data_IF_922831029897
#
_entry.id   IF_922831029897
#
_cell.length_a   1.000
_cell.length_b   1.000
_cell.length_c   1.000
_cell.angle_alpha   90.00
_cell.angle_beta   90.00
_cell.angle_gamma   90.00
#
_symmetry.space_group_name_H-M   'P 1'
#
loop_
_entity.id
_entity.type
_entity.pdbx_description
1 polymer ?
#
# COMPACT_ATOMS: atom_id res chain seq x y z
N UNK A 1 15.41 -4.09 -8.98
CA UNK A 1 14.71 -2.81 -8.77
C UNK A 1 13.42 -2.71 -9.11
N UNK A 2 12.63 -1.59 -8.61
CA UNK A 2 11.94 -1.90 -8.20
C UNK A 2 11.06 0.05 -9.55
N UNK A 3 10.46 -0.47 -10.68
CA UNK A 3 9.98 0.61 -11.61
C UNK A 3 8.88 0.70 -11.86
N UNK A 4 8.05 0.34 -10.86
CA UNK A 4 6.45 0.87 -11.60
C UNK A 4 5.58 0.16 -9.76
N UNK A 5 4.89 0.46 -9.81
CA UNK A 5 4.02 0.36 -8.93
C UNK A 5 3.31 -0.83 -8.52
N UNK A 6 3.18 -1.63 -10.01
CA UNK A 6 2.96 -3.01 -10.03
C UNK A 6 3.57 -3.29 -9.56
N UNK A 7 5.44 -3.73 -9.80
CA UNK A 7 6.24 -4.32 -9.58
C UNK A 7 6.47 -4.22 -8.00
N UNK A 8 5.86 -2.75 -7.44
CA UNK A 8 5.92 -3.21 -5.69
C UNK A 8 4.83 -3.88 -5.16
N UNK A 9 3.72 -3.74 -5.89
CA UNK A 9 2.45 -4.53 -5.37
C UNK A 9 2.91 -6.37 -5.42
N UNK A 10 3.52 -6.63 -6.68
CA UNK A 10 4.04 -7.96 -6.99
C UNK A 10 5.06 -8.54 -5.85
N UNK A 11 5.77 -7.76 -5.97
CA UNK A 11 6.58 -7.98 -4.26
C UNK A 11 6.32 -8.32 -2.80
N UNK A 12 5.48 -7.19 -3.05
CA UNK A 12 4.17 -7.11 -1.73
C UNK A 12 3.57 -8.69 -1.70
N UNK A 13 3.07 -8.99 -2.60
CA UNK A 13 2.23 -10.40 -2.67
C UNK A 13 3.27 -11.57 -2.67
N UNK A 14 4.20 -11.40 -3.42
CA UNK A 14 4.94 -12.39 -2.22
C UNK A 14 5.64 -12.55 -1.49
N UNK A 15 6.14 -11.56 -0.60
CA UNK A 15 6.47 -11.41 0.72
C UNK A 15 5.35 -11.78 1.29
N UNK A 16 4.17 -11.29 1.43
CA UNK A 16 2.78 -11.79 1.80
C UNK A 16 2.79 -13.08 1.87
N UNK A 17 2.47 -13.83 0.97
CA UNK A 17 2.58 -15.61 0.65
C UNK A 17 3.59 -16.19 2.01
N UNK A 18 4.75 -15.50 1.52
CA UNK A 18 5.60 -16.40 2.67
C UNK A 18 5.64 -15.53 4.44
N UNK A 19 4.75 -15.09 4.24
CA UNK A 19 4.81 -14.27 5.76
C UNK A 19 5.55 -13.25 6.08
N UNK A 20 6.89 -12.68 5.14
CA UNK A 20 7.47 -11.97 5.39
C UNK A 20 6.96 -10.66 5.66
N UNK A 21 7.06 -9.86 6.11
CA UNK A 21 6.93 -8.36 6.32
C UNK A 21 7.46 -7.49 5.49
N UNK A 22 7.22 -6.50 5.08
CA UNK A 22 7.83 -5.01 4.24
C UNK A 22 7.41 -3.87 4.42
N UNK A 23 8.39 -2.96 4.25
CA UNK A 23 8.49 -1.38 4.32
C UNK A 23 7.96 -0.76 3.07
N UNK A 24 6.97 0.05 3.13
CA UNK A 24 6.67 1.15 2.19
C UNK A 24 6.26 2.40 2.36
N UNK A 25 5.92 3.54 1.33
CA UNK A 25 5.69 4.71 1.69
C UNK A 25 4.70 4.94 1.32
N UNK A 26 3.33 5.91 1.40
CA UNK A 26 2.91 6.27 0.49
C UNK A 26 2.39 7.77 0.41
N UNK A 27 1.57 8.35 -0.33
CA UNK A 27 1.32 9.46 0.00
C UNK A 27 -0.05 9.93 0.37
N UNK A 28 -0.91 10.11 1.38
CA UNK A 28 -2.07 9.90 2.00
C UNK A 28 -3.04 10.70 1.41
N UNK A 29 -4.07 9.99 0.93
CA UNK A 29 -5.46 10.92 0.88
C UNK A 29 -6.93 10.66 1.05
N UNK A 30 -7.03 11.77 1.29
CA UNK A 30 -8.33 11.60 1.44
C UNK A 30 -9.57 12.39 0.54
N UNK A 31 -10.55 10.95 0.19
CA UNK A 31 -11.66 11.84 -0.98
C UNK A 31 -12.63 12.69 -0.36
N UNK A 32 -13.10 11.79 1.17
CA UNK A 32 -14.05 13.16 2.06
C UNK A 32 -13.28 14.46 2.03
N UNK A 33 -12.09 14.64 2.46
CA UNK A 33 -11.87 15.79 2.86
C UNK A 33 -11.11 16.96 1.63
N UNK A 34 -10.89 15.60 0.50
CA UNK A 34 -10.39 16.41 -0.57
C UNK A 34 -8.87 17.19 -0.62
N UNK A 35 -8.10 16.55 0.16
CA UNK A 35 -6.75 16.70 0.14
C UNK A 35 -5.94 15.34 0.64
N UNK A 36 -4.42 15.94 0.63
CA UNK A 36 -3.25 14.93 0.90
C UNK A 36 -2.89 15.06 2.15
N UNK A 37 -3.03 14.13 3.65
CA UNK A 37 -2.51 14.61 4.75
C UNK A 37 -0.62 14.32 4.98
N UNK A 38 -0.34 14.06 3.65
CA UNK A 38 1.03 14.30 3.43
C UNK A 38 1.90 12.59 3.31
N UNK A 39 3.11 12.47 3.67
CA UNK A 39 3.51 11.03 2.98
C UNK A 39 3.79 10.09 4.25
N UNK A 40 3.23 8.72 4.70
CA UNK A 40 3.09 7.67 5.34
C UNK A 40 4.44 6.96 5.24
N UNK A 41 5.05 6.47 5.72
CA UNK A 41 5.93 5.60 5.95
C UNK A 41 5.93 4.68 7.16
N UNK A 42 5.70 3.15 6.34
CA UNK A 42 5.40 2.29 7.34
C UNK A 42 6.53 0.90 7.18
N UNK A 43 6.90 0.71 8.46
CA UNK A 43 8.17 -0.03 8.51
C UNK A 43 7.54 -1.48 8.55
N UNK A 44 6.96 -2.10 9.03
CA UNK A 44 6.40 -3.42 8.91
C UNK A 44 4.91 -3.39 8.49
N UNK A 45 4.74 -4.08 7.63
CA UNK A 45 3.55 -4.37 7.23
C UNK A 45 3.69 -5.77 5.99
N UNK A 46 2.09 -6.33 6.10
CA UNK A 46 1.98 -7.66 5.28
C UNK A 46 0.58 -7.29 4.48
N UNK A 47 0.46 -7.72 3.41
CA UNK A 47 -0.94 -7.46 2.93
C UNK A 47 -2.20 -7.85 3.88
N UNK A 48 -3.15 -7.53 3.58
CA UNK A 48 -4.37 -7.89 4.46
C UNK A 48 -5.49 -8.20 3.25
N UNK A 49 -5.52 -9.55 2.83
CA UNK A 49 -7.01 -9.77 2.20
C UNK A 49 -8.45 -9.62 2.96
N UNK A 50 -9.19 -8.39 2.15
CA UNK A 50 -10.83 -8.27 2.88
C UNK A 50 -11.52 -8.96 1.58
N UNK A 51 -12.45 -9.06 2.14
CA UNK A 51 -13.48 -9.31 1.32
C UNK A 51 -14.13 -8.09 0.25
N UNK A 52 -14.82 -8.06 -0.97
CA UNK A 52 -14.78 -6.90 -1.48
C UNK A 52 -15.60 -6.61 -1.15
N UNK A 53 -16.28 -5.09 -0.74
CA UNK A 53 -17.44 -4.55 -0.28
C UNK A 53 -18.15 -4.14 -2.31
N UNK A 54 -19.22 -4.46 -2.10
CA UNK A 54 -19.63 -3.99 -3.15
C UNK A 54 -19.87 -2.64 -3.76
N UNK A 55 -20.32 -1.81 -2.39
CA UNK A 55 -20.60 -0.29 -2.16
C UNK A 55 -19.42 0.58 -2.53
N UNK A 56 -17.68 -0.49 -2.52
CA UNK A 56 -16.72 0.46 -2.75
C UNK A 56 -16.46 0.54 -3.91
N UNK A 57 -16.69 1.44 -4.86
CA UNK A 57 -16.03 1.50 -6.31
C UNK A 57 -14.74 1.94 -6.62
N UNK A 58 -14.03 1.93 -5.32
CA UNK A 58 -12.25 2.40 -5.73
C UNK A 58 -12.04 1.27 -5.24
N UNK A 59 -12.31 -0.33 -4.53
CA UNK A 59 -11.87 -1.37 -4.02
C UNK A 59 -10.58 -2.26 -5.00
N UNK A 60 -10.54 -1.66 -6.39
CA UNK A 60 -9.29 -1.97 -7.51
C UNK A 60 -8.26 -1.19 -7.39
N UNK A 61 -8.58 -0.30 -6.74
CA UNK A 61 -7.54 0.91 -6.62
C UNK A 61 -6.88 1.18 -5.83
N UNK A 62 -7.23 0.41 -4.43
CA UNK A 62 -6.89 0.57 -3.16
C UNK A 62 -5.86 -0.91 -2.70
N UNK A 63 -4.91 -0.51 -2.02
CA UNK A 63 -4.58 -1.71 -1.20
C UNK A 63 -4.44 -1.87 0.39
N UNK A 64 -5.08 -2.84 0.77
CA UNK A 64 -5.07 -3.14 2.16
C UNK A 64 -4.41 -3.79 2.76
N UNK A 65 -3.52 -3.68 4.20
CA UNK A 65 -2.40 -4.19 4.66
C UNK A 65 -2.89 -4.14 6.33
N UNK A 66 -1.86 -4.92 7.05
CA UNK A 66 -2.01 -4.76 8.11
C UNK A 66 -0.67 -4.41 8.33
N UNK A 67 -0.28 -2.83 9.67
CA UNK A 67 0.76 -2.95 10.06
C UNK A 67 0.84 -3.47 11.27
N UNK A 68 1.74 -4.18 10.88
CA UNK A 68 2.09 -5.16 12.07
C UNK A 68 2.80 -4.85 13.60
N UNK A 69 3.70 -3.03 13.50
CA UNK A 69 3.87 -2.47 14.97
C UNK A 69 2.91 -1.79 15.36
N UNK A 70 1.65 -1.84 15.00
CA UNK A 70 0.28 -1.21 15.67
C UNK A 70 -0.74 -2.17 15.74
N UNK A 71 -0.61 -3.46 14.85
CA UNK A 71 -1.92 -3.95 14.51
C UNK A 71 -3.30 -3.58 14.19
N UNK A 72 -2.57 -2.55 13.29
CA UNK A 72 -4.08 -1.71 12.43
C UNK A 72 -3.92 -2.34 11.11
N UNK A 73 -5.39 -2.57 10.56
CA UNK A 73 -5.54 -2.92 8.98
C UNK A 73 -6.05 -1.17 8.54
N UNK A 74 -5.22 -1.19 7.97
CA UNK A 74 -5.09 0.42 6.52
C UNK A 74 -4.98 -0.07 5.28
N UNK A 75 -5.86 1.37 4.84
CA UNK A 75 -6.05 0.87 3.15
C UNK A 75 -5.09 2.30 2.60
N UNK A 76 -4.67 2.19 1.36
CA UNK A 76 -4.19 3.10 0.23
C UNK A 76 -4.50 3.17 -0.65
N UNK A 77 -4.20 4.01 -1.56
CA UNK A 77 -4.14 4.22 -2.89
C UNK A 77 -2.75 3.87 -3.50
N UNK A 78 -3.13 2.49 -4.58
CA UNK A 78 -2.08 2.06 -5.29
C UNK A 78 -1.50 2.86 -6.30
N UNK A 79 -1.71 3.87 -6.76
CA UNK A 79 -1.32 4.98 -7.91
C UNK A 79 -0.13 5.58 -6.89
N UNK A 80 -0.40 5.98 -5.22
CA UNK A 80 0.38 6.77 -4.48
C UNK A 80 1.11 6.42 -3.84
N UNK A 81 1.52 5.21 -3.82
CA UNK A 81 2.61 4.50 -3.51
C UNK A 81 4.30 5.06 -3.89
N UNK A 82 4.93 5.41 -3.35
CA UNK A 82 6.52 6.02 -3.13
C UNK A 82 7.41 5.17 -3.41
N UNK A 83 7.50 4.19 -2.53
CA UNK A 83 8.73 3.84 -2.26
C UNK A 83 8.26 2.54 -1.89
N UNK A 84 9.22 0.93 -1.96
CA UNK A 84 9.08 0.06 -1.64
C UNK A 84 10.73 -0.34 -0.78
N UNK A 85 10.68 -1.15 0.29
CA UNK A 85 11.38 -1.29 1.10
C UNK A 85 12.88 -0.56 0.92
N UNK A 86 12.40 0.89 1.19
CA UNK A 86 13.40 1.79 1.45
C UNK A 86 13.72 2.44 -0.15
N UNK A 87 12.89 1.65 -1.29
CA UNK A 87 13.62 1.79 -2.76
C UNK A 87 12.61 2.63 -3.49
N UNK A 88 13.24 4.15 -4.00
CA UNK A 88 11.82 4.75 -4.20
C UNK A 88 11.21 4.12 -6.06
N UNK A 89 9.75 4.19 -6.24
CA UNK A 89 9.71 3.79 -7.13
C UNK A 89 9.80 4.86 -8.57
N UNK A 90 10.49 3.92 -9.29
CA UNK A 90 10.79 5.27 -10.67
C UNK A 90 9.62 5.85 -11.41
N UNK A 91 8.57 4.74 -11.63
CA UNK A 91 7.63 5.57 -12.32
C UNK A 91 6.21 4.79 -11.52
N UNK A 92 4.95 6.17 -11.56
CA UNK A 92 4.27 6.03 -10.80
C UNK A 92 2.86 5.62 -12.04
N UNK A 93 2.97 4.99 -13.15
CA UNK A 93 2.05 4.00 -14.05
C UNK A 93 1.24 3.11 -13.69
#
# INVERSE_FOLDING_TARGET
MITSVYDAIREMRAKSEKKEEFAFSYMSYSITKDKSEGEICVEHAILYRKPKDPRNIYHEYMLTYLDTDTGEVRQCWQPLIMSFNHEPIKSID
#
